data_IF_279547465639
#
_entry.id   IF_279547465639
#
_cell.length_a   1.000
_cell.length_b   1.000
_cell.length_c   1.000
_cell.angle_alpha   90.00
_cell.angle_beta   90.00
_cell.angle_gamma   90.00
#
_symmetry.space_group_name_H-M   'P 1'
#
loop_
_entity.id
_entity.type
_entity.pdbx_description
1 polymer ?
#
# COMPACT_ATOMS: atom_id res chain seq x y z
N UNK A 1 0.22 9.79 -71.80
CA UNK A 1 0.51 8.67 -70.82
C UNK A 1 0.36 9.36 -69.16
N UNK A 2 -0.53 9.49 -68.85
CA UNK A 2 -0.25 9.71 -67.19
C UNK A 2 0.04 8.69 -65.64
N UNK A 3 0.80 9.13 -65.49
CA UNK A 3 1.37 8.52 -64.22
C UNK A 3 0.44 8.50 -62.71
N UNK A 4 0.21 7.82 -62.51
CA UNK A 4 -0.75 7.93 -61.46
C UNK A 4 0.14 7.47 -59.96
N UNK A 5 0.49 8.39 -59.71
CA UNK A 5 1.49 8.15 -57.81
C UNK A 5 0.45 7.68 -56.99
N UNK A 6 0.03 6.28 -56.60
CA UNK A 6 -0.99 5.71 -55.11
C UNK A 6 1.05 6.25 -53.70
N UNK A 7 -0.01 7.01 -53.25
CA UNK A 7 0.80 7.51 -51.58
C UNK A 7 0.47 6.23 -50.66
N UNK A 8 0.90 5.40 -50.47
CA UNK A 8 0.52 4.63 -49.55
C UNK A 8 1.15 4.97 -47.73
N UNK A 9 -0.40 5.44 -47.09
CA UNK A 9 -0.69 5.63 -45.95
C UNK A 9 0.17 4.60 -45.19
N UNK A 10 1.46 5.32 -44.38
CA UNK A 10 1.59 4.49 -43.51
C UNK A 10 0.74 4.76 -42.23
N UNK A 11 0.07 3.99 -41.55
CA UNK A 11 -0.94 4.14 -40.02
C UNK A 11 -0.20 3.26 -39.30
N UNK A 12 0.84 4.52 -38.54
CA UNK A 12 1.50 3.83 -37.48
C UNK A 12 0.59 3.65 -36.04
N UNK A 13 0.30 2.25 -36.17
CA UNK A 13 -0.49 1.73 -34.76
C UNK A 13 0.79 2.16 -33.30
N UNK A 14 0.63 3.31 -33.10
CA UNK A 14 0.99 3.58 -31.68
C UNK A 14 0.48 2.68 -30.48
N UNK A 15 1.39 1.22 -30.83
CA UNK A 15 0.56 0.85 -29.75
C UNK A 15 1.39 1.15 -28.40
N UNK A 16 0.41 1.72 -27.48
CA UNK A 16 0.71 2.32 -26.01
C UNK A 16 1.40 1.13 -25.06
N UNK A 17 2.49 0.86 -24.80
CA UNK A 17 3.20 0.01 -23.73
C UNK A 17 2.50 -0.28 -22.47
N UNK A 18 2.02 -1.40 -22.30
CA UNK A 18 1.31 -0.95 -20.85
C UNK A 18 2.26 -1.92 -19.94
N UNK A 19 2.54 -1.19 -19.02
CA UNK A 19 3.57 -1.49 -17.92
C UNK A 19 3.06 -2.41 -17.49
N UNK A 20 3.86 -3.87 -17.68
CA UNK A 20 3.15 -4.92 -16.77
C UNK A 20 3.21 -4.48 -14.97
N UNK A 21 1.74 -5.64 -14.73
CA UNK A 21 1.51 -5.42 -13.31
C UNK A 21 3.17 -5.84 -12.11
N UNK A 22 3.31 -4.62 -11.38
CA UNK A 22 4.30 -4.69 -10.10
C UNK A 22 3.33 -5.55 -9.11
N UNK A 23 4.12 -6.24 -8.85
CA UNK A 23 4.14 -7.05 -7.62
C UNK A 23 5.11 -7.33 -6.66
N UNK A 24 4.96 -6.65 -5.06
CA UNK A 24 5.70 -6.43 -4.08
C UNK A 24 4.88 -7.32 -2.99
N UNK A 25 5.83 -8.52 -2.97
CA UNK A 25 5.55 -9.69 -1.99
C UNK A 25 6.38 -9.32 -0.57
N UNK A 26 5.47 -9.49 0.25
CA UNK A 26 6.92 -9.73 1.81
C UNK A 26 6.23 -10.81 2.56
N UNK A 27 7.09 -11.59 3.09
CA UNK A 27 6.89 -12.36 4.52
C UNK A 27 7.22 -11.21 5.46
N UNK A 28 6.17 -11.77 6.61
CA UNK A 28 6.30 -11.58 7.82
C UNK A 28 6.23 -11.68 8.70
N UNK A 29 7.23 -11.34 10.01
CA UNK A 29 8.04 -12.32 11.04
C UNK A 29 7.78 -11.36 12.13
N UNK A 30 7.71 -12.31 13.32
CA UNK A 30 7.87 -11.84 14.51
C UNK A 30 9.00 -12.13 15.51
N UNK A 31 9.63 -11.30 15.60
CA UNK A 31 10.91 -11.90 16.21
C UNK A 31 11.77 -13.35 15.33
N UNK A 32 11.77 -13.09 14.05
CA UNK A 32 12.57 -13.37 13.25
C UNK A 32 11.77 -14.88 12.91
N UNK A 33 10.36 -14.97 13.58
CA UNK A 33 10.12 -16.31 13.38
C UNK A 33 8.93 -15.94 12.12
N UNK A 34 8.21 -16.88 10.84
CA UNK A 34 7.53 -16.13 10.02
C UNK A 34 6.33 -16.59 10.74
N UNK A 35 5.01 -15.69 10.50
CA UNK A 35 3.70 -15.71 10.82
C UNK A 35 2.68 -14.91 10.01
N UNK A 36 3.25 -14.93 8.61
CA UNK A 36 2.54 -14.39 7.46
C UNK A 36 2.95 -13.86 6.81
N UNK A 37 2.20 -13.25 5.48
CA UNK A 37 2.39 -12.94 3.72
C UNK A 37 1.73 -11.74 3.90
N UNK A 38 2.21 -10.41 2.86
CA UNK A 38 1.75 -8.97 2.71
C UNK A 38 2.06 -8.69 1.00
N UNK A 39 0.84 -8.89 0.41
CA UNK A 39 1.18 -8.61 -0.90
C UNK A 39 0.26 -7.40 -1.22
N UNK A 40 1.22 -6.68 -2.15
CA UNK A 40 1.15 -5.69 -2.90
C UNK A 40 1.03 -5.85 -4.80
N UNK A 41 -0.35 -5.64 -5.43
CA UNK A 41 -0.12 -5.57 -6.94
C UNK A 41 -0.16 -4.50 -7.30
N UNK A 42 0.46 -4.00 -7.88
CA UNK A 42 0.24 -2.52 -8.63
C UNK A 42 0.16 -2.51 -10.41
N UNK A 43 -0.96 -2.42 -10.69
CA UNK A 43 -1.60 -1.77 -12.17
C UNK A 43 -1.79 -0.16 -12.46
N UNK A 44 -0.42 -0.13 -13.77
CA UNK A 44 -0.64 1.65 -13.92
C UNK A 44 -0.72 1.53 -15.27
N UNK A 45 -1.72 2.40 -15.75
CA UNK A 45 -2.25 2.43 -16.77
C UNK A 45 -2.79 4.00 -17.25
N UNK A 46 -1.81 4.13 -18.34
CA UNK A 46 -1.81 6.05 -17.97
C UNK A 46 -1.89 6.73 -16.87
N UNK A 47 -2.63 7.28 -16.59
CA UNK A 47 -3.24 7.80 -14.96
C UNK A 47 -4.07 7.54 -14.34
N UNK A 48 -4.24 5.99 -14.75
CA UNK A 48 -4.89 5.25 -13.94
C UNK A 48 -4.12 4.45 -13.17
N UNK A 49 -4.28 4.17 -11.62
CA UNK A 49 -3.41 3.33 -10.63
C UNK A 49 -4.55 2.41 -9.68
N UNK A 50 -4.16 0.82 -10.36
CA UNK A 50 -5.14 0.06 -9.42
C UNK A 50 -4.02 -0.56 -9.18
N UNK A 51 -4.62 -0.70 -7.26
CA UNK A 51 -4.05 -1.53 -6.09
C UNK A 51 -4.97 -2.64 -5.75
N UNK A 52 -3.84 -3.61 -5.27
CA UNK A 52 -4.73 -5.09 -4.47
C UNK A 52 -3.65 -4.96 -3.38
N UNK A 53 -3.92 -5.21 -2.39
CA UNK A 53 -2.93 -5.31 -0.90
C UNK A 53 -3.97 -6.75 -0.71
N UNK A 54 -3.10 -7.81 0.00
CA UNK A 54 -3.53 -8.96 1.24
C UNK A 54 -2.36 -9.16 2.19
N UNK A 55 -3.23 -8.89 3.37
CA UNK A 55 -2.43 -9.56 4.51
C UNK A 55 -2.96 -10.45 4.65
N UNK A 56 -2.04 -11.47 5.32
CA UNK A 56 -2.33 -13.19 6.31
C UNK A 56 -1.93 -13.14 7.30
N UNK A 57 -1.72 -13.15 8.95
CA UNK A 57 -0.51 -13.20 9.83
C UNK A 57 -1.55 -14.25 10.88
N UNK A 58 -0.85 -15.55 11.15
CA UNK A 58 -1.41 -16.18 12.38
C UNK A 58 -0.08 -15.89 13.08
N UNK A 59 -0.44 -15.47 14.71
CA UNK A 59 0.78 -15.60 15.62
C UNK A 59 0.34 -17.01 16.21
N UNK A 60 0.73 -17.75 16.70
CA UNK A 60 0.91 -18.81 17.78
C UNK A 60 1.71 -19.02 18.55
N UNK A 61 1.48 -19.55 20.16
CA UNK A 61 2.22 -19.29 21.37
C UNK A 61 1.67 -20.91 21.52
N UNK A 62 2.78 -21.64 21.88
CA UNK A 62 2.69 -23.10 22.40
C UNK A 62 1.68 -24.09 21.51
N UNK A 63 1.58 -24.11 20.41
CA UNK A 63 0.26 -24.31 18.95
C UNK A 63 -0.72 -24.08 19.54
N UNK A 64 -1.23 -22.93 20.11
CA UNK A 64 -2.61 -22.10 20.30
C UNK A 64 -2.64 -20.93 19.26
N UNK A 65 -3.37 -20.59 18.54
CA UNK A 65 -3.81 -19.25 17.92
C UNK A 65 -4.09 -18.28 18.81
N UNK A 66 -2.82 -17.02 19.06
CA UNK A 66 -2.72 -16.28 19.95
C UNK A 66 -3.64 -15.26 19.53
N UNK A 67 -3.11 -14.75 18.42
CA UNK A 67 -3.92 -13.52 17.12
C UNK A 67 -3.39 -14.28 15.92
N UNK A 68 -5.07 -13.35 14.81
CA UNK A 68 -4.53 -13.86 13.56
C UNK A 68 -5.68 -12.79 12.81
N UNK A 69 -4.68 -11.83 11.45
CA UNK A 69 -5.27 -10.93 11.12
C UNK A 69 -4.99 -11.34 9.55
N UNK A 70 -6.28 -11.11 8.80
CA UNK A 70 -6.54 -11.08 7.47
C UNK A 70 -7.20 -9.70 7.16
N UNK A 71 -6.66 -9.16 6.17
CA UNK A 71 -6.86 -8.18 5.59
C UNK A 71 -6.58 -7.76 4.16
N UNK A 72 -7.65 -7.26 3.30
CA UNK A 72 -7.78 -7.53 2.16
C UNK A 72 -8.14 -5.97 1.37
N UNK A 73 -7.56 -5.17 0.44
CA UNK A 73 -7.75 -3.77 0.10
C UNK A 73 -7.60 -3.75 -1.32
N UNK A 74 -8.41 -3.02 -1.79
CA UNK A 74 -8.50 -2.43 -3.36
C UNK A 74 -9.12 -1.32 -3.18
N UNK A 75 -8.13 -0.33 -3.83
CA UNK A 75 -7.71 1.11 -4.18
C UNK A 75 -7.84 1.40 -5.84
N UNK A 76 -8.15 2.55 -6.46
CA UNK A 76 -8.27 2.98 -7.49
C UNK A 76 -8.32 4.47 -7.68
N UNK A 77 -7.19 5.05 -8.15
CA UNK A 77 -6.35 6.05 -8.49
C UNK A 77 -6.43 6.49 -10.26
N UNK A 78 -7.07 7.86 -10.10
CA UNK A 78 -6.61 9.12 -11.19
C UNK A 78 -6.11 10.72 -10.81
N UNK A 79 -5.33 10.37 -11.87
CA UNK A 79 -3.72 11.50 -11.39
C UNK A 79 -3.38 11.96 -9.91
N UNK A 80 -2.70 10.52 -9.48
CA UNK A 80 -2.89 10.53 -8.38
C UNK A 80 -3.58 10.94 -7.96
N UNK A 81 -5.04 11.03 -7.32
CA UNK A 81 -6.39 11.01 -6.14
C UNK A 81 -6.85 9.55 -6.24
N UNK A 82 -7.38 9.70 -5.20
CA UNK A 82 -8.01 8.37 -4.56
C UNK A 82 -9.03 8.64 -4.84
N UNK A 83 -9.90 7.82 -6.18
CA UNK A 83 -10.83 7.71 -6.71
C UNK A 83 -12.06 6.77 -5.81
N UNK A 84 -11.91 5.66 -5.43
CA UNK A 84 -12.06 4.22 -4.79
C UNK A 84 -11.41 3.90 -3.82
N UNK A 85 -11.59 2.98 -2.33
CA UNK A 85 -10.98 2.34 -1.73
C UNK A 85 -12.15 1.45 -1.26
N UNK A 86 -11.75 -0.11 -1.11
CA UNK A 86 -12.70 -0.86 -0.20
C UNK A 86 -11.67 -1.57 0.40
N UNK A 87 -11.70 -1.96 1.58
CA UNK A 87 -11.01 -3.06 2.31
C UNK A 87 -12.47 -3.79 3.77
N UNK A 88 -11.75 -5.32 3.33
CA UNK A 88 -12.25 -5.61 4.70
C UNK A 88 -10.95 -6.28 5.25
N UNK A 89 -11.22 -6.61 6.86
CA UNK A 89 -10.61 -7.06 7.59
C UNK A 89 -11.37 -8.34 8.60
N UNK A 90 -10.85 -9.11 8.80
CA UNK A 90 -10.50 -9.99 10.41
C UNK A 90 -9.29 -9.92 10.88
N UNK A 91 -9.74 -9.52 12.60
CA UNK A 91 -8.40 -8.73 13.26
C UNK A 91 -8.97 -9.52 14.37
N UNK A 92 -8.85 -10.77 14.57
CA UNK A 92 -9.12 -11.68 15.55
C UNK A 92 -10.10 -11.75 16.31
N UNK A 93 -11.23 -11.48 14.86
CA UNK A 93 -12.73 -12.49 14.97
C UNK A 93 -13.36 -10.99 15.19
N UNK A 94 -12.53 -9.93 15.40
CA UNK A 94 -13.34 -8.27 15.01
C UNK A 94 -13.19 -8.29 13.92
N UNK A 95 -14.33 -7.84 12.78
CA UNK A 95 -14.72 -7.53 11.49
C UNK A 95 -15.05 -6.07 11.42
N UNK A 96 -14.20 -5.35 10.06
CA UNK A 96 -14.57 -4.54 9.33
C UNK A 96 -14.47 -4.29 8.11
N UNK A 97 -15.34 -3.38 7.61
CA UNK A 97 -15.37 -2.99 6.27
C UNK A 97 -15.50 -1.59 6.30
N UNK A 98 -14.37 -1.18 5.65
CA UNK A 98 -14.20 0.38 5.27
C UNK A 98 -14.42 0.53 3.13
N UNK A 99 -14.60 1.54 3.00
CA UNK A 99 -14.91 2.16 2.13
C UNK A 99 -14.85 3.08 1.51
N UNK A 100 -14.23 4.12 0.76
CA UNK A 100 -13.99 5.59 0.29
C UNK A 100 -14.42 5.66 -1.07
N UNK A 101 -14.92 6.69 -1.14
CA UNK A 101 -15.04 7.37 -2.45
C UNK A 101 -15.54 8.71 -2.66
N UNK A 102 -14.01 9.12 -3.94
CA UNK A 102 -14.53 10.77 -4.37
C UNK A 102 -15.48 10.96 -4.17
N UNK A 103 -16.21 12.51 -3.09
CA UNK A 103 -17.30 12.92 -3.26
C UNK A 103 -17.16 14.13 -2.99
N UNK A 104 -17.49 15.24 -3.85
CA UNK A 104 -17.61 16.67 -4.36
C UNK A 104 -16.04 17.18 -4.18
N UNK A 105 -15.76 17.70 -3.15
CA UNK A 105 -14.15 18.28 -2.79
C UNK A 105 -13.76 17.31 -2.02
N UNK A 106 -14.51 16.21 -1.45
CA UNK A 106 -14.03 15.68 -0.16
C UNK A 106 -14.15 14.04 -0.69
N UNK A 107 -13.98 13.14 0.58
CA UNK A 107 -13.97 11.66 0.06
C UNK A 107 -15.33 11.18 0.93
N UNK A 108 -16.25 10.63 0.56
CA UNK A 108 -16.98 9.51 1.34
C UNK A 108 -16.50 8.30 1.82
N UNK A 109 -15.75 8.15 3.61
CA UNK A 109 -15.38 6.99 4.36
C UNK A 109 -16.83 6.51 4.77
N UNK A 110 -17.00 5.43 4.63
CA UNK A 110 -18.19 4.60 4.83
C UNK A 110 -17.31 3.01 5.87
N UNK A 111 -17.34 3.29 7.14
CA UNK A 111 -16.53 2.39 8.16
C UNK A 111 -18.03 1.40 8.85
N UNK A 112 -18.17 -0.33 8.53
CA UNK A 112 -19.11 -0.98 8.38
C UNK A 112 -20.80 -0.31 8.57
N UNK A 113 -20.86 0.30 7.39
CA UNK A 113 -22.04 0.80 6.43
C UNK A 113 -22.44 2.68 7.34
N UNK A 114 -21.47 3.22 8.46
CA UNK A 114 -21.78 4.34 8.22
C UNK A 114 -20.22 4.93 7.95
N UNK A 115 -21.14 6.30 7.41
CA UNK A 115 -20.76 7.09 6.92
C UNK A 115 -20.57 8.86 7.05
N UNK A 116 -18.99 9.13 6.67
CA UNK A 116 -18.59 10.43 7.10
C UNK A 116 -17.39 10.91 6.19
N UNK A 117 -17.84 12.44 5.83
CA UNK A 117 -17.17 12.95 4.88
C UNK A 117 -15.61 13.43 5.51
N UNK A 118 -14.70 13.36 4.80
CA UNK A 118 -13.15 13.52 5.08
C UNK A 118 -12.73 14.55 3.85
N UNK A 119 -11.19 15.31 4.54
CA UNK A 119 -10.55 15.69 3.48
C UNK A 119 -10.13 15.12 2.38
N UNK A 120 -10.24 15.19 0.79
CA UNK A 120 -9.90 14.53 -0.30
C UNK A 120 -8.34 14.14 -0.23
N UNK A 121 -7.44 14.79 0.54
CA UNK A 121 -6.11 15.24 1.07
C UNK A 121 -5.75 13.95 1.94
N UNK A 122 -6.70 13.39 2.75
CA UNK A 122 -6.14 12.22 3.06
C UNK A 122 -5.85 10.67 2.89
N UNK A 123 -4.66 10.27 2.53
CA UNK A 123 -4.36 9.24 2.34
C UNK A 123 -4.51 7.90 3.31
N UNK A 124 -4.85 6.82 2.25
CA UNK A 124 -4.73 5.17 2.86
C UNK A 124 -3.35 4.77 3.36
N UNK A 125 -3.27 4.31 4.56
CA UNK A 125 -1.88 3.68 5.12
C UNK A 125 -1.50 2.31 4.38
N UNK A 126 -1.26 2.16 3.33
CA UNK A 126 -1.34 0.97 2.17
C UNK A 126 0.24 0.90 1.92
N UNK A 127 0.93 2.01 2.05
CA UNK A 127 2.33 2.13 2.20
C UNK A 127 3.11 1.89 0.72
N UNK A 128 2.14 1.42 -0.21
CA UNK A 128 2.61 1.68 -1.77
C UNK A 128 3.08 2.81 -2.26
N UNK A 129 2.17 3.60 -1.94
CA UNK A 129 2.60 5.20 -2.31
C UNK A 129 3.57 6.16 -1.44
N UNK A 130 4.14 6.70 -1.11
CA UNK A 130 5.53 7.51 -0.78
C UNK A 130 4.72 8.75 -0.53
N UNK A 131 4.19 9.26 -1.27
CA UNK A 131 3.42 10.40 -1.29
C UNK A 131 2.38 10.45 0.17
N UNK A 132 2.02 9.61 0.44
CA UNK A 132 1.39 9.12 2.75
C UNK A 132 2.74 9.36 3.07
N UNK A 133 3.63 9.82 3.24
CA UNK A 133 4.47 10.56 3.95
C UNK A 133 4.58 12.22 4.45
N UNK A 134 4.04 12.56 3.05
CA UNK A 134 3.76 13.65 3.49
C UNK A 134 2.25 14.54 3.72
N UNK A 135 1.73 13.57 4.42
CA UNK A 135 0.54 13.60 4.76
C UNK A 135 0.47 14.25 5.92
N UNK A 136 0.10 14.88 6.75
CA UNK A 136 -0.23 15.02 8.14
C UNK A 136 -1.47 13.70 8.92
N UNK A 137 -2.64 13.22 8.07
CA UNK A 137 -3.64 12.65 8.33
C UNK A 137 -3.54 11.51 7.35
N UNK A 138 -3.58 10.45 8.05
CA UNK A 138 -4.03 8.79 7.31
C UNK A 138 -5.15 8.00 7.55
N UNK A 139 -5.66 7.48 6.78
CA UNK A 139 -6.88 6.26 6.98
C UNK A 139 -6.46 4.94 7.17
N UNK A 140 -6.42 4.45 8.22
CA UNK A 140 -6.38 3.31 8.65
C UNK A 140 -7.42 2.41 7.88
N UNK A 141 -6.96 1.81 7.07
CA UNK A 141 -7.38 0.87 6.04
C UNK A 141 -8.23 -0.27 6.24
N UNK A 142 -7.82 -0.63 7.67
CA UNK A 142 -7.89 -2.13 8.74
C UNK A 142 -9.61 -2.05 9.34
N UNK A 143 -9.76 -0.41 10.05
CA UNK A 143 -10.95 -0.35 10.94
C UNK A 143 -11.31 1.07 10.62
N UNK A 144 -10.74 1.71 9.46
CA UNK A 144 -11.64 2.86 8.99
C UNK A 144 -11.28 3.94 10.02
N UNK A 145 -10.22 3.96 11.23
CA UNK A 145 -9.89 5.09 11.70
C UNK A 145 -9.00 6.17 11.28
N UNK A 146 -9.71 7.93 11.56
CA UNK A 146 -8.83 8.52 10.96
C UNK A 146 -7.30 8.84 12.04
N UNK A 147 -6.04 8.53 11.26
CA UNK A 147 -5.02 8.64 12.24
C UNK A 147 -4.44 10.28 11.93
N UNK A 148 -4.11 10.91 13.18
CA UNK A 148 -2.89 11.95 12.67
C UNK A 148 -1.53 11.12 13.12
N UNK A 149 -1.03 11.37 12.00
CA UNK A 149 1.18 10.84 12.23
C UNK A 149 1.97 12.17 11.86
N UNK A 150 3.05 11.82 12.25
CA UNK A 150 4.15 12.50 12.02
C UNK A 150 5.24 11.84 11.59
N UNK A 151 5.83 12.22 10.49
CA UNK A 151 7.02 11.64 9.88
C UNK A 151 8.55 12.38 10.20
N UNK A 152 9.40 11.33 10.32
CA UNK A 152 11.11 11.53 10.86
C UNK A 152 11.60 11.10 9.54
N UNK A 153 12.43 11.87 9.07
CA UNK A 153 13.37 11.02 7.63
C UNK A 153 14.40 10.49 8.79
N UNK A 154 14.49 9.60 8.87
CA UNK A 154 15.87 8.64 9.68
C UNK A 154 17.12 8.24 8.65
N UNK A 155 16.97 8.97 7.37
CA UNK A 155 18.17 8.59 6.20
C UNK A 155 18.18 7.74 5.56
N UNK A 156 19.36 7.81 4.88
CA UNK A 156 19.44 6.70 3.81
C UNK A 156 20.06 5.69 4.71
N UNK A 157 20.14 4.20 4.09
CA UNK A 157 20.90 3.16 4.73
C UNK A 157 21.03 1.95 3.70
N UNK A 158 21.40 1.11 3.97
CA UNK A 158 22.03 -0.16 3.31
C UNK A 158 20.64 -1.10 3.52
N UNK A 159 19.96 -1.75 3.09
CA UNK A 159 18.43 -2.87 3.47
C UNK A 159 19.24 -4.31 2.48
N UNK A 160 19.05 -5.09 3.29
CA UNK A 160 19.43 -6.37 2.77
C UNK A 160 17.82 -7.49 2.14
N UNK A 161 18.16 -7.63 1.03
CA UNK A 161 16.92 -7.67 -0.02
C UNK A 161 17.76 -9.49 -0.26
N UNK A 162 17.04 -10.52 0.25
CA UNK A 162 18.03 -11.61 -0.27
C UNK A 162 19.31 -11.64 -0.11
N UNK A 163 19.88 -11.87 -1.24
CA UNK A 163 21.42 -11.66 -1.59
C UNK A 163 21.92 -10.56 -2.11
N UNK A 164 20.59 -9.73 -2.27
CA UNK A 164 21.17 -8.09 -2.49
C UNK A 164 21.30 -7.33 -1.97
N UNK A 165 21.72 -5.94 -1.57
CA UNK A 165 21.61 -4.67 -0.75
C UNK A 165 20.70 -3.55 -1.68
N UNK A 166 19.88 -2.95 -1.40
CA UNK A 166 19.03 -1.86 -1.64
C UNK A 166 19.39 -0.63 -0.75
N UNK A 167 19.94 -0.09 -1.68
CA UNK A 167 19.88 1.81 -0.45
C UNK A 167 18.27 2.32 -0.50
N UNK A 168 17.64 2.39 0.89
CA UNK A 168 16.72 2.95 0.65
C UNK A 168 16.87 3.98 1.76
N UNK A 169 15.67 5.05 1.91
CA UNK A 169 15.73 5.76 2.60
C UNK A 169 14.74 4.81 3.38
N UNK A 170 15.13 5.07 5.42
CA UNK A 170 14.11 5.15 6.82
C UNK A 170 13.22 6.40 6.53
N UNK A 171 12.01 5.99 7.06
CA UNK A 171 11.02 6.92 7.34
C UNK A 171 11.00 6.42 8.97
N UNK A 172 9.94 6.82 9.91
CA UNK A 172 9.81 6.95 11.21
C UNK A 172 8.02 7.24 11.04
N UNK A 173 7.33 6.88 11.09
CA UNK A 173 5.89 7.08 11.24
C UNK A 173 5.02 7.21 12.43
N UNK A 174 4.86 7.69 12.98
CA UNK A 174 4.20 7.98 14.71
C UNK A 174 2.79 8.36 14.48
N UNK A 175 2.48 7.67 14.50
CA UNK A 175 0.57 7.40 14.61
C UNK A 175 0.17 6.80 15.67
N UNK A 176 -0.53 6.06 15.66
CA UNK A 176 -1.61 5.25 16.79
C UNK A 176 -0.53 3.97 17.12
N UNK A 177 0.56 3.47 15.92
CA UNK A 177 1.79 2.59 15.94
C UNK A 177 2.83 3.59 15.88
N UNK A 178 4.10 3.06 16.42
CA UNK A 178 5.36 3.90 15.84
C UNK A 178 5.83 2.87 14.99
N UNK A 179 6.13 3.18 13.91
CA UNK A 179 6.35 2.21 12.38
C UNK A 179 7.89 3.20 11.48
N UNK A 180 8.73 1.97 11.30
CA UNK A 180 9.52 2.44 10.69
C UNK A 180 9.18 2.14 9.15
N UNK A 181 9.02 2.81 7.86
CA UNK A 181 9.20 1.77 6.90
C UNK A 181 10.65 2.32 5.70
N UNK A 182 10.72 1.33 5.05
CA UNK A 182 12.31 1.90 4.02
C UNK A 182 11.81 2.06 2.32
N UNK A 183 11.91 3.43 1.75
CA UNK A 183 11.86 3.10 0.47
C UNK A 183 12.65 3.58 -0.26
N UNK A 184 13.18 2.83 -1.34
CA UNK A 184 13.96 2.66 -2.47
C UNK A 184 13.48 4.40 -2.92
N UNK A 185 14.72 4.30 -4.22
CA UNK A 185 15.17 5.44 -4.85
C UNK A 185 13.98 5.77 -5.83
N UNK A 186 13.15 4.83 -6.15
CA UNK A 186 11.92 4.62 -7.35
C UNK A 186 10.99 5.07 -6.13
N UNK A 187 11.00 5.00 -5.23
CA UNK A 187 9.34 4.76 -4.08
C UNK A 187 8.84 3.52 -4.33
N UNK A 188 9.53 2.31 -4.36
CA UNK A 188 8.81 1.37 -3.97
C UNK A 188 9.09 0.78 -2.40
N UNK A 189 8.12 0.60 -1.62
CA UNK A 189 8.31 -0.15 -0.34
C UNK A 189 9.72 -1.09 -0.23
N UNK A 190 10.29 -1.32 0.09
CA UNK A 190 11.57 -2.09 0.79
C UNK A 190 11.28 -3.27 1.70
N UNK A 191 11.11 -2.23 3.14
CA UNK A 191 10.72 -3.32 4.36
C UNK A 191 9.49 -2.43 5.18
N UNK A 192 9.10 -2.99 6.25
CA UNK A 192 8.84 -2.18 7.51
C UNK A 192 8.67 -3.06 8.62
N UNK A 193 8.98 -1.65 9.48
CA UNK A 193 9.27 -2.56 11.09
C UNK A 193 8.25 -1.71 11.88
N UNK A 194 7.52 -2.67 12.85
CA UNK A 194 6.88 -2.44 13.39
C UNK A 194 7.07 -3.02 15.04
N UNK A 195 6.83 -2.24 16.40
CA UNK A 195 6.76 -3.14 17.60
C UNK A 195 5.49 -3.06 18.04
N UNK A 196 5.17 -4.53 18.60
CA UNK A 196 3.65 -4.65 19.25
C UNK A 196 3.82 -4.15 20.14
N UNK A 197 3.10 -4.11 20.84
CA UNK A 197 2.45 -3.94 22.25
C UNK A 197 3.14 -4.80 23.25
N UNK A 198 3.25 -6.33 23.15
CA UNK A 198 4.35 -6.82 24.00
C UNK A 198 5.47 -7.15 23.32
N UNK A 199 5.80 -5.89 22.89
CA UNK A 199 7.14 -5.80 22.24
C UNK A 199 8.07 -6.21 21.63
N UNK A 200 7.33 -7.46 20.99
CA UNK A 200 7.80 -8.07 20.02
C UNK A 200 8.15 -7.02 18.89
N UNK A 201 9.43 -7.78 18.12
CA UNK A 201 9.48 -7.06 16.68
C UNK A 201 8.94 -7.83 15.39
N UNK A 202 7.81 -6.79 14.60
CA UNK A 202 7.02 -7.58 13.19
C UNK A 202 7.82 -6.97 12.47
N UNK A 203 8.23 -7.80 11.45
CA UNK A 203 9.11 -7.14 9.97
C UNK A 203 8.64 -7.78 8.73
N UNK A 204 8.02 -6.83 8.09
CA UNK A 204 7.93 -7.07 6.84
C UNK A 204 9.05 -6.87 5.89
N UNK A 205 9.57 -8.29 5.44
CA UNK A 205 10.84 -8.19 4.38
C UNK A 205 10.14 -8.79 3.18
N UNK A 206 10.88 -8.07 1.98
CA UNK A 206 10.96 -8.54 0.76
C UNK A 206 10.62 -9.98 0.37
N UNK A 207 10.42 -10.60 -0.24
CA UNK A 207 10.25 -12.03 -0.76
C UNK A 207 11.23 -12.17 -2.13
#
# INVERSE_FOLDING_TARGET
MRLAIAIIGVVLLGGGAQASPETLRFVITRNSEQIGTHTIAINRSGKEISVSLSTNLTVKILFVTAYRLQHNETERWIDGKLLTLNSTSDDNGTRHTVSAAAKGTGLEVKVDGKATVVDANIMPASFWNPELLKRPVMLDTKDGQIMPVSVRDGGEEDVKVDARTVRARRYTIDSRYSQDVWFDDQGHLVQAKLVASDGSVIMYRPL
#
